data_IF_981966473313
#
_entry.id   IF_981966473313
#
_cell.length_a   1.000
_cell.length_b   1.000
_cell.length_c   1.000
_cell.angle_alpha   90.00
_cell.angle_beta   90.00
_cell.angle_gamma   90.00
#
_symmetry.space_group_name_H-M   'P 1'
#
loop_
_entity.id
_entity.type
_entity.pdbx_description
1 polymer ?
#
# COMPACT_ATOMS: atom_id res chain seq x y z
N UNK A 1 -25.25 -19.14 19.33
CA UNK A 1 -26.53 -19.03 19.13
C UNK A 1 -26.99 -18.08 20.38
N UNK A 2 -27.25 -18.32 21.81
CA UNK A 2 -28.05 -17.60 22.56
C UNK A 2 -27.43 -15.96 22.77
N UNK A 3 -25.83 -16.24 22.65
CA UNK A 3 -24.83 -14.83 22.87
C UNK A 3 -25.02 -13.71 21.47
N UNK A 4 -25.37 -14.81 20.76
CA UNK A 4 -26.21 -13.37 19.41
C UNK A 4 -27.20 -13.06 19.35
N UNK A 5 -28.20 -14.01 19.68
CA UNK A 5 -29.60 -13.01 20.43
C UNK A 5 -29.25 -11.93 21.17
N UNK A 6 -28.27 -12.35 22.16
CA UNK A 6 -27.85 -11.23 23.21
C UNK A 6 -27.59 -10.11 22.61
N UNK A 7 -26.66 -9.94 21.66
CA UNK A 7 -26.29 -9.09 21.27
C UNK A 7 -27.43 -7.96 19.89
N UNK A 8 -28.02 -9.25 19.37
CA UNK A 8 -29.15 -8.79 18.23
C UNK A 8 -29.93 -7.63 18.85
N UNK A 9 -30.98 -8.13 20.92
CA UNK A 9 -31.87 -7.32 21.37
C UNK A 9 -31.01 -6.11 21.69
N UNK A 10 -29.82 -5.73 21.13
CA UNK A 10 -29.55 -4.59 21.83
C UNK A 10 -29.14 -3.56 20.58
N UNK A 11 -29.48 -3.94 19.29
CA UNK A 11 -29.42 -2.93 18.56
C UNK A 11 -30.06 -1.76 18.65
N UNK A 12 -29.38 -0.48 17.85
CA UNK A 12 -29.96 0.56 17.75
C UNK A 12 -30.17 1.00 16.26
N UNK A 13 -29.50 0.42 14.89
CA UNK A 13 -29.80 0.66 13.85
C UNK A 13 -29.28 -0.62 13.13
N UNK A 14 -30.23 -0.84 12.25
CA UNK A 14 -29.79 -1.81 11.03
C UNK A 14 -28.59 -1.95 10.66
N UNK A 15 -27.52 -1.08 10.93
CA UNK A 15 -25.97 -1.58 10.90
C UNK A 15 -25.22 -1.96 11.84
N UNK A 16 -26.17 -2.21 13.27
CA UNK A 16 -25.71 -2.51 14.38
C UNK A 16 -26.17 -4.31 14.35
N UNK A 17 -26.69 -4.81 13.75
CA UNK A 17 -27.44 -6.11 13.62
C UNK A 17 -26.64 -6.74 12.27
N UNK A 18 -26.17 -6.06 11.61
CA UNK A 18 -24.92 -6.80 10.58
C UNK A 18 -23.07 -6.63 11.38
N UNK A 19 -22.96 -5.35 12.02
CA UNK A 19 -22.02 -5.64 12.87
C UNK A 19 -21.71 -6.72 14.16
N UNK A 20 -22.90 -6.83 14.49
CA UNK A 20 -23.24 -7.76 15.70
C UNK A 20 -22.85 -9.62 15.46
N UNK A 21 -23.70 -9.68 13.67
CA UNK A 21 -23.09 -10.88 13.55
C UNK A 21 -21.70 -10.94 13.42
N UNK A 22 -21.09 -10.09 12.28
CA UNK A 22 -19.12 -10.22 12.66
C UNK A 22 -18.58 -10.18 13.99
N UNK A 23 -19.03 -9.16 14.88
CA UNK A 23 -18.50 -8.99 16.16
C UNK A 23 -18.59 -10.79 16.95
N UNK A 24 -19.42 -10.86 16.52
CA UNK A 24 -20.52 -12.64 17.26
C UNK A 24 -19.24 -13.57 16.90
N UNK A 25 -19.20 -13.94 15.57
CA UNK A 25 -18.07 -14.73 14.32
C UNK A 25 -16.42 -14.24 15.25
N UNK A 26 -16.16 -13.03 15.25
CA UNK A 26 -15.24 -12.33 16.09
C UNK A 26 -14.36 -13.26 17.48
N UNK A 27 -15.26 -12.69 18.43
CA UNK A 27 -15.42 -13.01 19.52
C UNK A 27 -15.30 -13.86 20.22
N UNK A 28 -16.29 -15.46 19.17
CA UNK A 28 -16.04 -16.74 19.58
C UNK A 28 -14.83 -17.00 18.96
N UNK A 29 -13.71 -16.37 18.29
CA UNK A 29 -12.98 -16.71 17.44
C UNK A 29 -13.35 -17.80 16.93
N UNK A 30 -14.08 -17.87 15.88
CA UNK A 30 -14.14 -18.95 14.76
C UNK A 30 -13.16 -18.86 13.07
N UNK A 31 -12.92 -19.72 12.83
CA UNK A 31 -12.27 -19.35 11.43
C UNK A 31 -12.63 -20.48 10.57
N UNK A 32 -11.92 -20.60 9.28
CA UNK A 32 -12.85 -21.02 8.26
C UNK A 32 -11.97 -22.28 8.28
N UNK A 33 -12.55 -23.47 8.11
CA UNK A 33 -11.39 -24.59 7.67
C UNK A 33 -10.92 -24.11 6.43
N UNK A 34 -9.23 -24.58 6.32
CA UNK A 34 -8.79 -24.05 5.38
C UNK A 34 -8.83 -25.22 4.37
N UNK A 35 -9.41 -26.57 4.04
CA UNK A 35 -9.86 -26.88 2.82
C UNK A 35 -11.13 -26.33 2.16
N UNK A 36 -11.63 -25.62 2.90
CA UNK A 36 -13.49 -24.96 2.68
C UNK A 36 -12.79 -24.16 1.12
N UNK A 37 -13.58 -24.44 -0.14
CA UNK A 37 -13.30 -24.10 -1.52
C UNK A 37 -14.20 -22.86 -1.39
N UNK A 38 -13.76 -21.54 -1.51
CA UNK A 38 -14.73 -20.50 -1.22
C UNK A 38 -14.24 -19.45 -2.72
N UNK A 39 -15.22 -18.42 -2.89
CA UNK A 39 -14.63 -17.60 -3.78
C UNK A 39 -14.34 -15.79 -3.32
N UNK A 40 -13.62 -15.16 -3.05
CA UNK A 40 -13.60 -14.15 -2.95
C UNK A 40 -13.20 -12.89 -4.11
N UNK A 41 -13.83 -12.04 -4.30
CA UNK A 41 -13.59 -10.84 -5.14
C UNK A 41 -13.21 -9.54 -4.93
N UNK A 42 -12.27 -9.02 -4.91
CA UNK A 42 -11.25 -8.18 -5.19
C UNK A 42 -11.92 -6.58 -5.61
N UNK A 43 -12.81 -6.00 -5.35
CA UNK A 43 -12.55 -4.78 -6.21
C UNK A 43 -11.83 -3.74 -5.81
N UNK A 44 -11.19 -2.93 -7.17
CA UNK A 44 -10.43 -2.42 -6.96
C UNK A 44 -10.24 -1.06 -7.84
N UNK A 45 -10.75 0.27 -7.45
CA UNK A 45 -10.67 1.37 -9.09
C UNK A 45 -10.21 2.56 -8.47
N UNK A 46 -8.78 2.59 -9.06
CA UNK A 46 -7.53 3.15 -8.21
C UNK A 46 -7.41 4.48 -9.24
N UNK A 47 -7.28 5.31 -8.99
CA UNK A 47 -8.15 6.82 -9.46
C UNK A 47 -6.79 7.02 -9.20
N UNK A 48 -6.09 7.34 -8.42
CA UNK A 48 -4.28 7.99 -8.59
C UNK A 48 -3.17 7.53 -8.50
N UNK A 49 -2.32 7.09 -9.77
CA UNK A 49 -0.84 6.37 -9.27
C UNK A 49 -1.25 4.72 -9.12
N UNK A 50 0.26 4.03 -8.55
CA UNK A 50 -0.26 2.53 -8.15
C UNK A 50 -0.10 2.47 -6.66
N UNK A 51 -0.28 3.01 -6.17
CA UNK A 51 -0.36 2.58 -4.69
C UNK A 51 -1.38 1.42 -4.72
N UNK A 52 -2.74 2.23 -4.97
CA UNK A 52 -3.83 1.48 -4.63
C UNK A 52 -3.42 -0.42 -5.63
N UNK A 53 -3.09 -0.01 -7.03
CA UNK A 53 -3.22 -1.40 -7.22
C UNK A 53 -2.25 -2.21 -6.30
N UNK A 54 -0.80 -1.70 -5.67
CA UNK A 54 0.36 -2.37 -5.16
C UNK A 54 -0.67 -2.94 -3.87
N UNK A 55 -1.68 -1.98 -3.12
CA UNK A 55 -2.37 -2.51 -1.96
C UNK A 55 -3.33 -3.70 -2.13
N UNK A 56 -3.87 -3.57 -3.17
CA UNK A 56 -5.07 -4.58 -3.51
C UNK A 56 -4.49 -5.71 -4.01
N UNK A 57 -2.93 -6.01 -4.41
CA UNK A 57 -1.88 -6.78 -4.53
C UNK A 57 -1.68 -7.36 -3.34
N UNK A 58 -1.62 -6.75 -2.64
CA UNK A 58 -0.64 -7.49 -1.58
C UNK A 58 -2.14 -7.94 -0.39
N UNK A 59 -3.12 -7.50 -0.25
CA UNK A 59 -4.06 -7.73 0.12
C UNK A 59 -4.30 -9.78 -0.78
N UNK A 60 -4.42 -9.31 -2.13
CA UNK A 60 -4.64 -10.29 -2.88
C UNK A 60 -3.46 -11.65 -2.34
N UNK A 61 -2.48 -11.40 -2.55
CA UNK A 61 -1.38 -12.75 -2.13
C UNK A 61 -1.32 -12.51 -0.90
N UNK A 62 -1.66 -12.14 0.59
CA UNK A 62 -2.02 -12.62 1.83
C UNK A 62 -3.27 -13.59 1.57
N UNK A 63 -4.26 -13.55 0.85
CA UNK A 63 -5.61 -14.04 1.05
C UNK A 63 -5.53 -15.95 -0.09
N UNK A 64 -4.30 -14.97 -0.93
CA UNK A 64 -3.34 -16.70 -1.49
C UNK A 64 -2.54 -17.69 -0.62
N UNK A 65 -2.12 -16.73 0.72
CA UNK A 65 -0.93 -17.68 1.37
C UNK A 65 -2.09 -17.99 2.43
N UNK A 66 -3.11 -17.47 3.01
CA UNK A 66 -3.44 -18.30 3.81
C UNK A 66 -4.71 -18.98 3.52
N UNK A 67 -5.44 -18.78 2.47
CA UNK A 67 -6.32 -19.76 1.92
C UNK A 67 -6.52 -20.19 0.40
N UNK A 68 -5.57 -21.25 0.17
CA UNK A 68 -4.73 -21.88 -0.94
C UNK A 68 -6.43 -22.68 -1.62
N UNK A 69 -7.19 -22.84 -1.08
CA UNK A 69 -8.27 -23.22 -1.82
C UNK A 69 -9.02 -22.85 -2.22
N UNK A 70 -8.79 -21.36 -1.74
CA UNK A 70 -9.95 -20.07 -2.89
C UNK A 70 -9.39 -19.80 -3.54
N UNK A 71 -10.78 -19.36 -4.54
CA UNK A 71 -10.79 -18.65 -6.10
C UNK A 71 -10.65 -17.35 -5.65
N UNK A 72 -9.59 -16.33 -5.69
CA UNK A 72 -9.72 -15.36 -5.72
C UNK A 72 -9.59 -14.73 -6.91
N UNK A 73 -10.15 -13.66 -6.93
CA UNK A 73 -10.26 -12.61 -8.32
C UNK A 73 -10.33 -10.92 -8.16
N UNK A 74 -9.72 -10.42 -8.93
CA UNK A 74 -9.30 -9.20 -8.84
C UNK A 74 -10.25 -8.20 -10.00
N UNK A 75 -11.05 -7.10 -9.34
CA UNK A 75 -11.85 -6.53 -10.40
C UNK A 75 -11.67 -5.46 -10.40
N UNK A 76 -11.02 -4.98 -11.68
CA UNK A 76 -10.32 -3.75 -11.67
C UNK A 76 -10.41 -2.93 -13.19
N UNK A 77 -10.52 -1.24 -12.99
CA UNK A 77 -10.41 -0.68 -14.62
C UNK A 77 -8.92 -0.62 -15.00
N UNK A 78 -7.74 -0.87 -14.09
CA UNK A 78 -6.94 -0.72 -14.70
C UNK A 78 -6.07 -2.23 -14.59
N UNK A 79 -6.33 -3.72 -15.51
CA UNK A 79 -6.04 -4.57 -15.40
C UNK A 79 -4.21 -4.83 -15.74
N UNK A 80 -3.74 -3.70 -16.91
CA UNK A 80 -2.43 -3.41 -17.37
C UNK A 80 -1.75 -3.20 -16.28
N UNK A 81 -1.94 -2.16 -14.66
CA UNK A 81 -0.78 -2.00 -14.04
C UNK A 81 -1.35 -3.00 -13.43
N UNK A 82 -1.61 -4.46 -13.13
CA UNK A 82 -2.03 -5.82 -12.19
C UNK A 82 -1.22 -6.59 -13.21
N UNK A 83 -0.97 -6.47 -14.48
CA UNK A 83 -0.34 -7.63 -15.14
C UNK A 83 1.35 -7.25 -15.45
N UNK A 84 1.40 -5.69 -15.37
CA UNK A 84 3.14 -5.56 -15.33
C UNK A 84 3.97 -5.05 -13.67
N UNK A 85 2.58 -5.99 -12.79
CA UNK A 85 3.09 -6.29 -11.40
C UNK A 85 3.43 -7.99 -11.10
N UNK A 86 3.22 -8.87 -12.42
CA UNK A 86 3.65 -9.89 -12.46
C UNK A 86 2.06 -10.91 -12.23
N UNK A 87 0.85 -10.28 -12.20
CA UNK A 87 -0.30 -11.05 -11.82
C UNK A 87 -0.81 -11.61 -13.22
N UNK A 88 -1.27 -12.97 -12.94
CA UNK A 88 -1.71 -13.84 -13.30
C UNK A 88 -3.05 -13.70 -14.84
N UNK A 89 -3.37 -13.38 -15.60
CA UNK A 89 -4.57 -12.81 -15.80
C UNK A 89 -5.48 -13.33 -16.07
N UNK A 90 -5.43 -14.85 -16.20
CA UNK A 90 -7.09 -15.50 -15.02
C UNK A 90 -7.48 -14.69 -14.17
N UNK A 91 -6.04 -14.41 -13.20
CA UNK A 91 -7.11 -14.06 -11.85
C UNK A 91 -7.59 -11.92 -12.00
N UNK A 92 -7.75 -11.94 -13.08
CA UNK A 92 -8.14 -10.40 -13.17
C UNK A 92 -9.23 -10.45 -14.06
N UNK A 93 -10.32 -9.69 -13.64
CA UNK A 93 -11.24 -9.39 -14.27
C UNK A 93 -11.44 -7.71 -14.61
N UNK A 94 -11.41 -7.47 -15.85
CA UNK A 94 -11.83 -5.97 -16.75
C UNK A 94 -13.02 -5.37 -16.50
N UNK A 95 -13.09 -4.03 -15.85
CA UNK A 95 -14.00 -3.32 -15.70
C UNK A 95 -14.38 -2.26 -16.22
N UNK A 96 -14.78 -2.12 -17.48
CA UNK A 96 -15.03 -1.05 -18.30
C UNK A 96 -15.34 0.29 -18.26
N UNK A 97 -14.79 0.89 -17.64
CA UNK A 97 -15.41 2.75 -17.55
C UNK A 97 -16.27 3.10 -18.42
N UNK A 98 -16.11 2.57 -20.00
CA UNK A 98 -17.07 3.52 -20.76
C UNK A 98 -15.98 3.90 -22.02
N UNK A 99 -16.69 4.12 -23.06
CA UNK A 99 -15.63 4.75 -24.37
C UNK A 99 -15.49 6.43 -23.81
N UNK A 100 -13.81 6.44 -23.60
CA UNK A 100 -13.69 7.99 -23.81
C UNK A 100 -13.53 8.58 -22.00
N UNK A 101 -13.46 7.72 -20.88
CA UNK A 101 -14.21 8.43 -20.13
C UNK A 101 -12.79 7.44 -19.49
N UNK A 102 -12.99 8.68 -18.18
CA UNK A 102 -11.77 8.58 -17.18
C UNK A 102 -12.08 6.88 -16.27
N UNK A 103 -10.57 6.15 -15.94
CA UNK A 103 -10.98 4.79 -15.22
C UNK A 103 -11.07 4.81 -13.67
N UNK A 104 -11.27 6.17 -12.90
CA UNK A 104 -11.41 6.71 -11.93
C UNK A 104 -13.04 6.69 -11.71
N UNK A 105 -13.66 6.04 -11.50
CA UNK A 105 -15.20 6.32 -11.34
C UNK A 105 -15.61 4.98 -10.22
N UNK A 106 -16.70 5.60 -9.62
CA UNK A 106 -17.58 5.02 -8.61
C UNK A 106 -18.04 3.45 -9.48
N UNK A 107 -18.12 2.63 -8.95
CA UNK A 107 -18.39 1.39 -9.19
C UNK A 107 -19.96 1.20 -10.28
N UNK A 108 -20.82 1.76 -9.58
CA UNK A 108 -22.20 2.00 -10.38
C UNK A 108 -21.68 2.53 -11.73
N UNK A 109 -20.65 3.30 -12.15
CA UNK A 109 -20.98 3.42 -13.71
C UNK A 109 -19.67 2.06 -14.42
N UNK A 110 -19.27 0.91 -13.68
CA UNK A 110 -18.02 0.24 -14.19
C UNK A 110 -19.34 -0.84 -14.69
N UNK A 111 -18.49 -1.83 -15.97
CA UNK A 111 -19.13 -3.06 -16.25
C UNK A 111 -18.16 -3.84 -16.52
N UNK A 112 -18.09 -5.09 -16.31
CA UNK A 112 -17.63 -6.02 -16.64
C UNK A 112 -17.43 -6.45 -17.94
N UNK A 113 -16.46 -6.41 -18.79
CA UNK A 113 -16.22 -5.78 -20.34
C UNK A 113 -16.17 -7.40 -20.84
N UNK A 114 -15.51 -8.43 -20.15
CA UNK A 114 -15.30 -9.75 -20.29
C UNK A 114 -16.57 -10.68 -20.56
N UNK A 115 -17.72 -10.22 -19.60
CA UNK A 115 -19.12 -10.85 -19.93
C UNK A 115 -20.01 -10.16 -20.78
N UNK A 116 -19.92 -9.42 -20.92
CA UNK A 116 -21.20 -8.55 -21.83
C UNK A 116 -20.37 -8.95 -23.51
N UNK A 117 -19.46 -9.56 -23.71
CA UNK A 117 -19.31 -10.14 -24.81
C UNK A 117 -19.61 -11.32 -25.12
N UNK A 118 -19.66 -12.67 -23.66
CA UNK A 118 -19.58 -13.93 -24.01
C UNK A 118 -21.27 -14.22 -23.50
N UNK A 119 -21.72 -13.41 -22.74
CA UNK A 119 -22.92 -13.88 -22.31
C UNK A 119 -22.96 -14.70 -20.97
N UNK A 120 -21.64 -14.67 -20.13
CA UNK A 120 -21.07 -15.48 -18.67
C UNK A 120 -22.08 -15.05 -17.74
N UNK A 121 -22.64 -15.63 -17.18
CA UNK A 121 -23.11 -15.19 -15.81
C UNK A 121 -21.65 -14.75 -14.85
N UNK A 122 -21.45 -13.55 -13.75
CA UNK A 122 -20.63 -13.55 -13.10
C UNK A 122 -20.57 -14.28 -12.09
N UNK A 123 -19.41 -15.40 -12.05
CA UNK A 123 -19.55 -16.28 -10.48
C UNK A 123 -20.05 -15.53 -9.60
N UNK A 124 -20.73 -15.87 -8.51
CA UNK A 124 -21.19 -15.54 -7.39
C UNK A 124 -20.28 -15.78 -6.26
N UNK A 125 -19.50 -14.76 -5.63
CA UNK A 125 -18.79 -14.72 -4.99
C UNK A 125 -19.48 -14.64 -3.74
N UNK A 126 -18.60 -15.43 -2.59
CA UNK A 126 -18.99 -15.54 -1.37
C UNK A 126 -18.83 -14.63 -0.16
N UNK A 127 -17.12 -13.56 -0.52
CA UNK A 127 -16.95 -12.43 0.19
C UNK A 127 -16.42 -11.35 -1.43
N UNK A 128 -16.67 -10.22 -0.78
CA UNK A 128 -16.42 -8.70 -1.87
C UNK A 128 -15.81 -8.14 -1.00
N UNK A 129 -13.70 -7.99 -1.41
CA UNK A 129 -13.18 -7.29 -1.24
C UNK A 129 -13.41 -5.68 -1.64
N UNK A 130 -13.44 -4.49 -0.78
CA UNK A 130 -13.44 -3.14 -1.39
C UNK A 130 -11.94 -2.89 -1.18
N UNK A 131 -10.71 -2.74 -1.72
CA UNK A 131 -9.43 -2.80 -1.17
C UNK A 131 -8.32 -1.74 -2.04
N UNK A 132 -8.15 -0.48 -1.71
CA UNK A 132 -8.26 0.31 -0.73
C UNK A 132 -10.05 0.92 -1.13
N UNK A 133 -10.59 1.05 -0.24
CA UNK A 133 -12.02 2.34 -0.26
C UNK A 133 -10.83 2.84 -0.57
N UNK A 134 -11.99 3.59 -2.11
CA UNK A 134 -11.32 5.08 -2.65
C UNK A 134 -11.68 6.57 -1.63
N UNK A 135 -10.78 7.08 -1.35
CA UNK A 135 -11.20 8.51 -0.94
C UNK A 135 -11.62 9.31 -1.83
N UNK A 136 -11.72 9.24 -2.85
CA UNK A 136 -12.38 10.41 -4.03
C UNK A 136 -13.88 10.45 -4.05
N UNK A 137 -14.19 8.84 -3.58
CA UNK A 137 -15.69 9.06 -4.44
C UNK A 137 -15.84 8.21 -3.45
N UNK A 138 -15.70 7.43 -2.21
CA UNK A 138 -16.64 6.85 -1.23
C UNK A 138 -16.98 5.72 -1.64
N UNK A 139 -16.85 4.63 -2.29
CA UNK A 139 -18.48 3.56 -2.23
C UNK A 139 -19.32 3.25 -1.43
N UNK A 140 -20.49 3.67 -1.77
CA UNK A 140 -21.57 2.94 -0.46
C UNK A 140 -21.98 1.24 -1.20
N UNK A 141 -22.10 0.63 0.03
CA UNK A 141 -23.03 -0.60 -0.05
C UNK A 141 -24.34 -0.45 -1.58
N UNK A 142 -24.77 1.06 -1.80
CA UNK A 142 -25.87 1.07 -2.85
C UNK A 142 -24.96 1.11 -4.23
N UNK A 143 -24.04 1.35 -4.11
CA UNK A 143 -22.93 1.62 -5.27
C UNK A 143 -22.47 0.24 -5.86
N UNK A 144 -21.59 -0.49 -5.03
CA UNK A 144 -21.31 -1.33 -5.38
C UNK A 144 -22.09 -2.49 -5.80
N UNK A 145 -23.52 -3.05 -5.08
CA UNK A 145 -24.73 -3.35 -4.97
C UNK A 145 -25.00 -3.04 -7.10
N UNK A 146 -24.85 -1.72 -7.38
CA UNK A 146 -25.70 -1.58 -8.70
C UNK A 146 -24.22 -2.51 -9.58
N UNK A 147 -22.77 -2.83 -9.39
CA UNK A 147 -21.78 -3.76 -10.26
C UNK A 147 -22.55 -5.10 -9.51
N UNK A 148 -22.24 -5.69 -8.44
CA UNK A 148 -22.76 -6.86 -7.83
C UNK A 148 -24.42 -6.74 -6.97
N UNK A 149 -25.48 -7.34 -8.04
CA UNK A 149 -26.76 -7.20 -7.20
C UNK A 149 -26.52 -7.70 -5.70
N UNK A 150 -26.36 -8.93 -5.12
CA UNK A 150 -25.85 -9.37 -3.91
C UNK A 150 -24.86 -8.57 -2.99
N UNK A 151 -24.60 -7.39 -3.04
CA UNK A 151 -23.37 -7.23 -2.27
C UNK A 151 -24.40 -6.42 -0.96
N UNK A 152 -23.98 -6.91 0.19
CA UNK A 152 -24.62 -6.29 1.42
C UNK A 152 -23.53 -6.38 2.25
N UNK A 153 -23.79 -5.36 3.37
CA UNK A 153 -22.54 -5.72 4.23
C UNK A 153 -22.53 -6.37 5.32
N UNK A 154 -22.83 -7.58 5.06
CA UNK A 154 -22.24 -8.99 5.59
C UNK A 154 -20.84 -9.63 4.51
N UNK A 155 -21.24 -9.63 3.55
CA UNK A 155 -20.34 -10.33 2.10
C UNK A 155 -19.57 -9.40 1.75
N UNK A 156 -19.72 -7.91 1.86
CA UNK A 156 -19.05 -6.94 1.64
C UNK A 156 -18.05 -6.26 2.48
N UNK A 157 -16.48 -6.33 2.58
CA UNK A 157 -15.87 -5.80 3.47
C UNK A 157 -14.88 -5.03 2.61
N UNK A 158 -14.45 -3.78 3.58
CA UNK A 158 -13.91 -2.36 3.19
C UNK A 158 -12.58 -2.50 3.89
N UNK A 159 -11.72 -1.96 3.23
CA UNK A 159 -10.55 -1.60 3.91
C UNK A 159 -9.84 -0.08 3.52
N UNK A 160 -9.89 0.42 4.45
CA UNK A 160 -9.15 1.91 4.77
C UNK A 160 -7.93 2.14 3.61
N UNK A 161 -7.60 3.01 3.12
CA UNK A 161 -6.11 3.80 3.24
C UNK A 161 -5.34 3.77 4.42
N UNK A 162 -3.72 3.77 4.42
CA UNK A 162 -3.30 3.83 5.73
C UNK A 162 -3.43 5.55 6.53
N UNK A 163 -3.91 5.08 7.74
CA UNK A 163 -4.39 6.54 8.56
C UNK A 163 -5.44 7.27 8.02
N UNK A 164 -6.28 6.66 7.08
CA UNK A 164 -7.55 7.29 7.33
C UNK A 164 -8.64 7.79 8.12
N UNK A 165 -8.98 8.51 8.47
CA UNK A 165 -10.06 8.84 9.39
C UNK A 165 -11.09 7.49 9.82
N UNK A 166 -11.27 7.67 11.44
CA UNK A 166 -11.46 6.33 12.04
C UNK A 166 -13.37 6.43 12.18
N UNK A 167 -14.02 7.41 11.75
CA UNK A 167 -15.32 7.44 11.55
C UNK A 167 -15.89 7.55 10.78
N UNK A 168 -15.22 6.62 9.65
CA UNK A 168 -15.58 5.90 8.41
C UNK A 168 -15.71 4.27 8.39
N UNK A 169 -15.96 3.86 9.29
CA UNK A 169 -16.60 2.28 9.73
C UNK A 169 -16.42 1.54 8.74
N UNK A 170 -14.89 1.73 8.53
CA UNK A 170 -14.40 0.76 7.70
C UNK A 170 -13.89 -1.07 8.66
N UNK A 171 -14.42 -1.89 7.81
CA UNK A 171 -14.33 -3.26 8.33
C UNK A 171 -12.63 -3.45 8.91
N UNK A 172 -11.68 -3.47 8.00
CA UNK A 172 -10.21 -2.90 8.21
C UNK A 172 -9.46 -1.71 8.12
N UNK A 173 -9.03 -0.62 9.45
CA UNK A 173 -8.39 0.04 9.52
C UNK A 173 -7.00 0.10 9.66
N UNK A 174 -6.65 0.22 8.16
CA UNK A 174 -5.03 -0.46 7.97
C UNK A 174 -4.52 0.98 8.54
N UNK A 175 -3.52 0.88 8.70
CA UNK A 175 -2.11 2.18 9.23
C UNK A 175 -1.43 1.80 10.96
N UNK A 176 -1.23 2.60 10.92
CA UNK A 176 -0.30 2.59 12.55
C UNK A 176 -1.07 3.39 13.80
N UNK A 177 -0.51 3.33 14.75
CA UNK A 177 -1.31 4.11 15.78
C UNK A 177 -3.08 3.58 16.52
N UNK A 178 -2.98 3.79 17.59
CA UNK A 178 -4.48 3.53 17.96
C UNK A 178 -4.97 2.00 17.76
N UNK A 179 -6.71 1.66 17.20
CA UNK A 179 -6.90 0.52 17.38
C UNK A 179 -6.71 -0.18 15.39
N UNK A 180 -5.98 0.57 14.83
CA UNK A 180 -5.49 0.57 13.53
C UNK A 180 -4.71 -1.19 13.80
N UNK A 181 -5.69 -1.90 11.89
CA UNK A 181 -5.33 -3.19 12.24
C UNK A 181 -3.95 -3.34 11.20
N UNK A 182 -2.71 -2.51 11.18
CA UNK A 182 -1.07 -2.65 10.55
C UNK A 182 -1.19 -1.89 9.21
N UNK A 183 -0.02 -2.53 9.16
CA UNK A 183 0.84 -2.69 7.82
C UNK A 183 0.97 -3.53 6.64
N UNK A 184 0.72 -3.06 5.42
CA UNK A 184 0.70 -4.25 4.27
C UNK A 184 2.54 -4.34 4.30
N UNK A 185 3.07 -5.44 5.35
CA UNK A 185 4.41 -6.07 4.68
C UNK A 185 4.72 -7.20 4.11
N UNK A 186 5.53 -7.00 2.94
CA UNK A 186 5.37 -8.48 2.20
C UNK A 186 6.89 -9.20 2.37
N UNK A 187 7.28 -10.41 3.07
CA UNK A 187 8.36 -10.55 2.99
C UNK A 187 9.12 -11.64 2.04
N UNK A 188 9.37 -10.73 1.16
CA UNK A 188 10.12 -11.42 -0.32
C UNK A 188 11.04 -12.89 0.32
N UNK A 189 11.04 -13.85 0.03
CA UNK A 189 12.30 -14.71 -0.05
C UNK A 189 13.55 -14.73 -0.85
N UNK A 190 12.83 -14.56 -2.32
CA UNK A 190 14.11 -14.17 -3.18
C UNK A 190 13.94 -12.85 -3.93
N UNK A 191 14.98 -11.66 -3.53
CA UNK A 191 14.87 -10.41 -4.10
C UNK A 191 15.89 -10.70 -5.06
N UNK A 192 15.92 -10.47 -6.04
CA UNK A 192 17.11 -10.74 -7.32
C UNK A 192 18.19 -9.40 -7.10
N UNK A 193 18.75 -10.01 -7.94
CA UNK A 193 20.04 -9.82 -8.03
C UNK A 193 20.61 -8.42 -8.58
N UNK A 194 21.27 -7.73 -8.08
CA UNK A 194 21.82 -6.25 -8.31
C UNK A 194 22.15 -6.08 -9.99
N UNK A 195 21.02 -5.06 -10.19
CA UNK A 195 20.97 -4.75 -11.93
C UNK A 195 22.08 -4.68 -12.26
N UNK A 196 22.39 -5.27 -13.77
CA UNK A 196 23.51 -5.11 -14.11
C UNK A 196 24.72 -3.95 -14.14
N UNK A 197 23.47 -2.60 -14.50
CA UNK A 197 24.28 -1.32 -14.65
C UNK A 197 24.48 -0.31 -13.70
N UNK A 198 24.27 -0.93 -12.49
CA UNK A 198 24.90 -0.56 -11.27
C UNK A 198 26.17 -1.39 -10.65
N UNK A 199 27.37 -0.50 -10.84
CA UNK A 199 28.93 -1.74 -10.32
C UNK A 199 29.39 -0.35 -9.04
N UNK A 200 28.82 0.80 -8.63
CA UNK A 200 29.20 1.47 -7.78
C UNK A 200 28.55 1.48 -6.49
N UNK A 201 28.79 1.33 -5.15
CA UNK A 201 27.76 1.59 -4.02
C UNK A 201 27.04 2.57 -4.87
N UNK A 202 25.36 2.41 -4.04
CA UNK A 202 24.56 3.55 -3.99
C UNK A 202 23.65 3.75 -3.23
N UNK A 203 22.79 4.74 -2.89
CA UNK A 203 21.78 5.32 -2.60
C UNK A 203 20.55 5.14 -3.29
N UNK A 204 19.05 5.37 -2.92
CA UNK A 204 18.31 5.20 -3.74
C UNK A 204 17.29 6.09 -2.99
N UNK A 205 16.56 7.38 -3.94
CA UNK A 205 16.10 8.53 -3.94
C UNK A 205 14.83 8.28 -4.76
N UNK A 206 13.38 8.26 -4.29
CA UNK A 206 11.74 7.62 -4.68
C UNK A 206 11.30 8.54 -4.09
N UNK A 207 11.03 10.05 -4.52
CA UNK A 207 10.23 11.00 -3.89
C UNK A 207 9.38 11.54 -5.29
N UNK A 208 8.28 11.86 -4.91
CA UNK A 208 7.03 12.87 -5.38
C UNK A 208 7.66 14.09 -5.97
N UNK A 209 7.22 14.50 -6.88
CA UNK A 209 7.77 16.14 -7.34
C UNK A 209 6.29 17.10 -6.77
N UNK A 210 7.21 18.18 -5.92
CA UNK A 210 6.42 18.69 -5.00
C UNK A 210 7.24 19.78 -4.51
N UNK A 211 6.47 20.81 -4.23
CA UNK A 211 7.49 22.29 -4.18
C UNK A 211 8.48 22.08 -2.86
N UNK A 212 8.16 20.91 -1.80
CA UNK A 212 9.09 20.67 -0.48
C UNK A 212 10.42 19.81 -0.87
N UNK A 213 10.00 18.83 -2.20
CA UNK A 213 10.84 17.73 -2.78
C UNK A 213 12.46 18.65 -3.06
N UNK A 214 12.59 19.35 -2.95
CA UNK A 214 13.76 20.12 -3.75
C UNK A 214 14.80 20.28 -2.16
N UNK A 215 13.78 20.49 -1.09
CA UNK A 215 14.51 20.37 0.49
C UNK A 215 14.92 19.35 0.61
N UNK A 216 13.59 18.31 1.11
CA UNK A 216 13.91 17.22 1.07
C UNK A 216 14.94 16.19 0.70
N UNK A 217 15.29 16.18 -0.61
CA UNK A 217 16.53 15.89 -1.32
C UNK A 217 17.62 16.21 -1.06
N UNK A 218 18.00 17.46 -0.98
CA UNK A 218 19.09 18.66 -0.42
C UNK A 218 19.64 17.87 0.97
N UNK A 219 18.92 17.69 1.75
CA UNK A 219 19.03 17.43 3.38
C UNK A 219 19.47 16.10 3.06
N UNK A 220 19.06 14.88 2.00
CA UNK A 220 19.31 13.88 1.76
C UNK A 220 20.63 13.85 1.17
N UNK A 221 21.04 14.69 0.47
CA UNK A 221 22.58 14.23 -0.18
C UNK A 221 23.31 14.73 0.44
N UNK A 222 23.15 15.80 1.28
CA UNK A 222 23.85 16.68 2.62
C UNK A 222 24.11 15.39 3.47
N UNK A 223 23.00 14.62 4.13
CA UNK A 223 23.06 13.49 4.76
C UNK A 223 24.29 12.40 4.37
N UNK A 224 23.76 12.05 3.08
CA UNK A 224 24.30 10.48 2.36
C UNK A 224 25.87 10.74 1.87
N UNK A 225 26.01 12.52 1.52
CA UNK A 225 27.63 12.98 1.80
C UNK A 225 28.70 12.81 2.21
N UNK A 226 28.02 12.80 3.47
CA UNK A 226 28.64 13.27 4.81
C UNK A 226 28.89 11.80 5.57
N UNK A 227 27.86 10.77 5.44
CA UNK A 227 27.77 9.85 6.21
C UNK A 227 28.80 8.55 4.97
N UNK A 228 28.78 8.91 3.29
CA UNK A 228 29.79 7.35 2.66
C UNK A 228 30.68 8.21 2.30
N UNK A 229 31.13 9.76 1.78
CA UNK A 229 32.34 10.19 0.99
C UNK A 229 33.79 9.20 1.86
N UNK A 230 33.71 9.11 3.02
CA UNK A 230 34.84 8.81 3.93
C UNK A 230 35.28 7.11 3.38
N UNK A 231 34.42 6.51 3.24
CA UNK A 231 33.63 4.86 2.69
C UNK A 231 33.88 4.64 1.45
N UNK A 232 33.31 5.67 0.24
CA UNK A 232 32.97 5.67 -0.74
C UNK A 232 33.31 6.36 -1.35
N UNK A 233 34.37 6.36 -2.46
CA UNK A 233 35.63 7.06 -2.94
C UNK A 233 34.68 7.53 -4.49
N UNK A 234 33.69 6.63 -5.08
CA UNK A 234 32.45 6.36 -6.11
C UNK A 234 31.43 6.05 -5.18
N UNK A 235 30.35 7.25 -5.20
CA UNK A 235 28.98 6.97 -4.87
C UNK A 235 27.83 7.55 -5.93
N UNK A 236 26.86 6.34 -6.64
CA UNK A 236 25.64 6.31 -6.91
C UNK A 236 24.40 6.82 -6.65
N UNK A 237 24.08 7.84 -7.08
CA UNK A 237 22.72 7.96 -6.56
C UNK A 237 21.49 8.19 -7.54
N UNK A 238 20.71 6.46 -7.34
CA UNK A 238 19.50 6.39 -8.20
C UNK A 238 18.16 7.40 -7.73
N UNK A 239 17.85 8.30 -8.92
CA UNK A 239 16.97 9.26 -8.64
C UNK A 239 16.05 9.27 -9.59
N UNK A 240 14.53 9.80 -9.66
CA UNK A 240 13.35 9.82 -11.02
C UNK A 240 14.42 11.16 -11.74
N UNK A 241 14.20 11.01 -12.99
CA UNK A 241 14.43 11.78 -13.91
C UNK A 241 14.11 13.38 -13.61
N UNK A 242 12.49 13.31 -13.12
CA UNK A 242 12.54 15.36 -12.83
C UNK A 242 13.61 15.96 -12.02
N UNK A 243 14.59 15.20 -11.38
CA UNK A 243 15.30 15.62 -10.04
C UNK A 243 16.37 16.20 -10.89
N UNK A 244 16.67 15.09 -11.91
CA UNK A 244 17.49 15.86 -13.03
C UNK A 244 17.56 17.22 -13.88
N UNK A 245 15.90 16.81 -14.38
CA UNK A 245 15.84 18.03 -15.22
C UNK A 245 15.79 19.38 -14.09
N UNK A 246 15.13 19.48 -13.48
CA UNK A 246 15.04 20.69 -12.19
C UNK A 246 16.70 21.05 -11.77
N UNK A 247 17.45 19.65 -11.88
CA UNK A 247 18.94 20.31 -11.66
C UNK A 247 19.78 21.22 -12.74
N UNK A 248 19.30 20.30 -13.53
CA UNK A 248 19.85 21.00 -15.26
C UNK A 248 19.15 22.80 -15.48
N UNK A 249 18.04 23.19 -15.41
CA UNK A 249 17.36 23.72 -15.46
C UNK A 249 17.34 25.17 -14.56
N UNK A 250 17.07 24.83 -13.05
CA UNK A 250 17.46 25.75 -12.27
C UNK A 250 18.54 25.71 -11.58
N UNK A 251 19.64 27.02 -11.77
CA UNK A 251 21.14 27.26 -11.71
C UNK A 251 20.63 27.29 -9.96
N UNK A 252 19.76 28.05 -9.17
CA UNK A 252 19.99 28.13 -7.87
C UNK A 252 20.03 27.07 -6.99
N UNK A 253 19.28 25.80 -7.66
CA UNK A 253 18.96 24.34 -7.01
C UNK A 253 19.90 23.78 -7.52
N UNK A 254 20.80 23.97 -8.73
CA UNK A 254 22.22 23.13 -8.78
C UNK A 254 23.03 23.81 -7.95
N UNK A 255 23.03 25.14 -7.68
CA UNK A 255 24.43 25.77 -7.08
C UNK A 255 24.16 25.23 -5.50
N UNK A 256 22.66 24.92 -4.97
CA UNK A 256 22.56 24.43 -3.33
C UNK A 256 23.11 22.48 -3.55
N UNK A 257 22.47 21.67 -4.64
CA UNK A 257 23.05 20.79 -4.80
C UNK A 257 24.54 20.17 -4.78
N UNK A 258 24.87 21.03 -5.37
CA UNK A 258 26.63 21.28 -5.52
C UNK A 258 27.41 21.29 -4.01
N UNK A 259 26.71 22.33 -3.25
CA UNK A 259 27.24 22.73 -2.11
C UNK A 259 26.80 21.95 -0.96
N UNK A 260 25.33 21.10 -0.91
CA UNK A 260 24.96 19.92 -0.41
C UNK A 260 26.19 18.76 -0.31
N UNK A 261 26.70 18.39 -1.52
CA UNK A 261 27.60 17.48 -2.26
C UNK A 261 28.68 17.88 -2.20
N UNK A 262 29.23 19.31 -1.86
CA UNK A 262 30.71 19.52 -1.38
C UNK A 262 31.66 18.41 -0.57
N UNK A 263 31.04 17.21 0.07
CA UNK A 263 32.30 16.05 0.17
C UNK A 263 33.05 15.29 -1.31
N UNK A 264 32.34 14.83 -2.44
CA UNK A 264 32.49 14.94 -3.61
C UNK A 264 33.30 15.68 -4.43
N UNK A 265 34.37 15.79 -4.87
CA UNK A 265 35.00 17.21 -5.99
C UNK A 265 34.76 16.90 -7.33
N UNK A 266 34.21 15.47 -7.63
CA UNK A 266 33.18 15.35 -9.22
C UNK A 266 32.10 14.80 -8.96
N UNK A 267 31.15 16.09 -9.61
CA UNK A 267 29.70 15.08 -9.62
C UNK A 267 29.25 15.25 -11.26
N UNK A 268 28.97 14.30 -11.58
CA UNK A 268 28.46 13.95 -13.05
C UNK A 268 26.69 13.07 -12.80
N UNK A 269 25.98 13.42 -13.92
CA UNK A 269 24.94 13.25 -14.05
C UNK A 269 25.03 12.04 -15.21
N UNK A 270 23.62 10.85 -15.08
CA UNK A 270 23.46 9.82 -16.18
C UNK A 270 22.36 10.07 -16.73
N UNK A 271 22.00 10.14 -17.96
CA UNK A 271 20.85 9.98 -18.57
C UNK A 271 20.29 9.20 -19.37
N UNK A 272 18.98 8.43 -19.83
CA UNK A 272 18.82 7.51 -20.27
C UNK A 272 19.63 7.66 -21.87
N UNK A 273 19.29 9.25 -22.45
CA UNK A 273 20.54 8.84 -23.55
C UNK A 273 22.12 9.03 -23.74
N UNK A 274 22.40 8.04 -22.61
CA UNK A 274 23.38 7.96 -22.65
C UNK A 274 24.86 8.95 -22.71
N UNK A 275 24.31 10.21 -22.34
CA UNK A 275 25.00 11.74 -22.07
C UNK A 275 25.73 11.59 -20.40
N UNK A 276 27.03 11.69 -20.36
CA UNK A 276 27.85 11.96 -19.20
C UNK A 276 27.72 13.29 -18.86
N UNK A 277 27.02 13.94 -18.01
CA UNK A 277 27.20 15.12 -17.98
C UNK A 277 28.17 15.53 -16.88
N UNK A 278 29.12 16.50 -16.96
CA UNK A 278 29.79 17.63 -15.43
C UNK A 278 29.15 17.89 -15.10
N UNK A 279 29.11 18.32 -14.03
CA UNK A 279 28.52 19.61 -13.11
C UNK A 279 29.72 20.32 -12.12
N UNK A 280 30.29 19.20 -11.90
CA UNK A 280 31.86 19.55 -11.25
C UNK A 280 32.70 18.91 -11.42
N UNK A 281 33.92 19.51 -11.32
CA UNK A 281 35.28 18.64 -11.91
C UNK A 281 36.28 19.44 -10.83
N UNK A 282 36.72 18.70 -9.80
CA UNK A 282 38.29 18.85 -8.93
C UNK A 282 39.28 17.68 -9.57
N UNK A 283 40.01 18.10 -10.38
CA UNK A 283 41.26 17.25 -10.51
C UNK A 283 42.24 16.80 -9.40
N UNK A 284 42.11 17.13 -8.46
CA UNK A 284 42.46 16.68 -7.24
C UNK A 284 41.86 16.18 -6.55
N UNK A 285 40.79 15.73 -6.20
CA UNK A 285 39.86 15.23 -5.17
C UNK A 285 39.46 14.12 -6.39
N UNK A 286 39.42 12.77 -6.27
CA UNK A 286 39.35 11.64 -7.05
C UNK A 286 38.04 10.57 -6.46
N UNK A 287 37.26 11.36 -5.84
CA UNK A 287 35.96 11.48 -5.20
C UNK A 287 34.69 12.01 -6.75
N UNK A 288 34.16 11.09 -6.38
CA UNK A 288 33.08 10.54 -8.11
C UNK A 288 31.52 10.92 -6.99
N UNK A 289 30.68 11.81 -7.23
CA UNK A 289 29.27 11.32 -6.59
C UNK A 289 28.81 11.55 -8.24
N UNK A 290 27.79 10.01 -8.48
CA UNK A 290 26.90 10.01 -10.19
C UNK A 290 25.60 9.63 -9.77
N UNK A 291 24.72 10.75 -10.15
CA UNK A 291 23.43 11.22 -10.26
C UNK A 291 23.12 10.32 -11.37
N UNK A 292 21.94 9.31 -11.46
CA UNK A 292 21.43 8.43 -11.99
C UNK A 292 20.30 8.15 -12.31
N UNK A 293 19.86 9.23 -13.03
CA UNK A 293 18.47 9.33 -13.66
C UNK A 293 18.19 8.69 -14.58
N UNK A 294 18.91 7.41 -15.14
CA UNK A 294 18.67 6.65 -16.48
C UNK A 294 18.23 5.42 -15.77
N UNK A 295 17.64 5.10 -14.82
CA UNK A 295 17.04 3.73 -13.75
C UNK A 295 16.46 3.90 -14.22
N UNK A 296 15.47 4.93 -13.19
CA UNK A 296 14.07 5.09 -12.64
C UNK A 296 13.30 5.99 -13.54
N UNK A 297 11.94 5.25 -13.76
CA UNK A 297 11.01 4.03 -12.77
C UNK A 297 11.51 3.20 -13.37
N UNK A 298 11.34 1.70 -12.58
CA UNK A 298 11.51 0.09 -12.59
C UNK A 298 9.94 -0.28 -12.06
N UNK A 299 10.27 -1.62 -12.60
CA UNK A 299 8.99 -2.46 -12.29
C UNK A 299 9.12 -2.64 -10.39
N UNK A 300 8.44 -2.98 -9.21
CA UNK A 300 8.53 -3.16 -8.31
C UNK A 300 9.45 -4.19 -7.85
N UNK A 301 9.59 -5.78 -8.45
CA UNK A 301 10.67 -6.38 -8.30
C UNK A 301 12.39 -5.48 -8.37
N UNK A 302 12.30 -5.17 -9.45
CA UNK A 302 13.52 -4.12 -9.61
C UNK A 302 13.97 -3.33 -8.42
N UNK A 303 12.54 -2.89 -7.86
CA UNK A 303 12.71 -1.60 -6.57
C UNK A 303 13.16 -2.31 -5.48
N UNK A 304 13.02 -3.43 -5.38
CA UNK A 304 12.82 -4.63 -4.25
C UNK A 304 14.86 -4.66 -4.07
N UNK A 305 15.17 -5.31 -5.97
CA UNK A 305 16.53 -5.14 -5.66
C UNK A 305 16.80 -4.05 -5.14
N UNK A 306 16.97 -2.99 -5.83
CA UNK A 306 17.56 -1.64 -5.65
C UNK A 306 17.85 -1.53 -4.42
N UNK A 307 16.33 -1.58 -3.53
CA UNK A 307 16.52 -1.37 -2.11
C UNK A 307 17.73 -2.25 -1.46
N UNK A 308 17.28 -3.51 -1.90
CA UNK A 308 18.62 -4.69 -0.80
C UNK A 308 19.85 -4.14 -1.41
N UNK A 309 20.27 -4.25 -2.60
CA UNK A 309 21.43 -3.76 -2.71
C UNK A 309 22.41 -2.59 -2.55
N UNK A 310 21.67 -1.20 -2.47
CA UNK A 310 21.91 0.02 -2.07
C UNK A 310 22.81 0.05 -0.71
N UNK A 311 22.98 1.31 -0.64
CA UNK A 311 23.85 1.67 0.84
C UNK A 311 22.49 1.74 1.87
N UNK A 312 22.70 1.73 3.25
CA UNK A 312 21.73 2.02 4.23
C UNK A 312 20.92 2.29 4.07
N UNK A 313 21.03 3.35 3.82
CA UNK A 313 20.10 5.35 3.50
C UNK A 313 19.36 5.51 2.26
N UNK A 314 17.76 5.32 2.55
CA UNK A 314 16.78 5.07 1.14
C UNK A 314 16.04 6.19 1.56
N UNK A 315 15.68 7.16 0.35
CA UNK A 315 14.63 8.17 0.95
C UNK A 315 13.39 7.97 0.06
N UNK A 316 12.57 7.94 0.18
CA UNK A 316 10.88 7.17 -0.33
C UNK A 316 9.62 8.33 0.15
N UNK A 317 8.84 8.29 -0.92
CA UNK A 317 7.53 8.97 -0.72
C UNK A 317 6.74 8.10 -0.92
N UNK A 318 5.91 7.75 0.37
CA UNK A 318 4.65 7.27 0.05
C UNK A 318 4.39 5.91 0.80
N UNK A 319 3.32 5.99 1.06
CA UNK A 319 2.88 4.59 2.39
C UNK A 319 3.86 3.16 1.85
N UNK A 320 3.18 2.77 0.38
CA UNK A 320 3.39 1.57 -0.30
C UNK A 320 5.20 1.40 -0.08
N UNK A 321 5.32 2.65 -0.36
CA UNK A 321 7.32 2.92 -0.70
C UNK A 321 7.47 2.78 0.55
N UNK A 322 7.58 3.57 2.21
CA UNK A 322 7.85 2.50 3.36
C UNK A 322 7.99 1.74 3.78
N UNK A 323 6.78 0.76 3.04
CA UNK A 323 6.72 -0.42 3.66
C UNK A 323 6.99 -1.71 2.89
N UNK A 324 7.60 -1.17 1.96
CA UNK A 324 8.61 -1.94 1.14
C UNK A 324 10.03 -1.91 1.38
N UNK A 325 10.57 -0.72 1.42
CA UNK A 325 11.70 -0.52 2.41
C UNK A 325 11.66 -1.35 3.44
N UNK A 326 10.72 -1.30 4.49
CA UNK A 326 10.63 -1.98 5.73
C UNK A 326 10.71 -3.68 5.56
N UNK A 327 9.49 -3.84 4.83
CA UNK A 327 9.48 -5.52 3.96
C UNK A 327 10.96 -6.23 3.61
N UNK A 328 11.24 -5.20 2.53
CA UNK A 328 12.50 -6.11 2.33
C UNK A 328 13.83 -6.24 2.83
N UNK A 329 14.17 -5.16 4.09
CA UNK A 329 15.20 -5.30 4.36
C UNK A 329 15.49 -4.25 5.54
N UNK A 330 14.90 -4.07 6.70
CA UNK A 330 14.68 -3.71 7.80
C UNK A 330 15.43 -3.89 8.78
N UNK A 331 16.50 -5.10 8.39
CA UNK A 331 17.69 -5.43 9.53
C UNK A 331 19.07 -4.03 8.70
N UNK A 332 18.88 -3.90 7.55
CA UNK A 332 20.01 -3.50 6.78
C UNK A 332 20.03 -2.13 6.46
N UNK A 333 18.77 -1.65 6.64
CA UNK A 333 18.08 -0.51 5.96
C UNK A 333 17.32 0.49 6.51
N UNK A 334 17.40 2.26 6.30
CA UNK A 334 16.72 2.85 7.00
C UNK A 334 15.88 4.40 6.33
N UNK A 335 15.00 3.96 6.45
CA UNK A 335 14.05 4.49 4.97
C UNK A 335 13.68 5.97 5.78
N UNK A 336 14.58 7.51 5.23
CA UNK A 336 13.82 8.52 5.18
C UNK A 336 12.48 8.81 4.47
N UNK A 337 11.85 9.83 5.03
CA UNK A 337 10.40 9.73 4.22
C UNK A 337 10.10 11.09 3.86
N UNK A 338 9.46 11.49 2.98
CA UNK A 338 9.12 12.51 2.54
C UNK A 338 7.94 12.78 3.00
N UNK A 339 7.03 13.60 3.80
CA UNK A 339 6.02 13.71 4.21
C UNK A 339 5.09 15.03 3.17
N UNK A 340 4.38 14.23 2.89
CA UNK A 340 3.18 15.01 1.59
C UNK A 340 2.11 15.29 2.41
N UNK A 341 1.48 16.68 2.05
CA UNK A 341 0.31 17.41 2.61
C UNK A 341 -1.11 16.51 3.26
N UNK A 342 -1.03 15.61 1.90
CA UNK A 342 -2.16 14.68 2.28
C UNK A 342 -2.01 13.28 2.85
N UNK A 343 -0.97 13.30 3.46
CA UNK A 343 -0.56 11.87 4.31
C UNK A 343 0.35 12.93 5.66
N UNK A 344 0.01 13.76 6.07
CA UNK A 344 0.06 14.07 7.47
C UNK A 344 0.02 13.28 8.60
N UNK A 345 -0.82 12.95 8.67
CA UNK A 345 -1.68 11.80 9.67
C UNK A 345 -0.95 10.78 9.75
N UNK A 346 -0.62 10.29 8.25
CA UNK A 346 0.24 8.73 8.46
C UNK A 346 1.48 8.87 8.93
N UNK A 347 2.40 10.12 8.79
CA UNK A 347 3.71 10.41 8.86
C UNK A 347 3.61 10.55 10.37
N UNK A 348 2.86 11.28 11.30
CA UNK A 348 2.60 11.67 12.17
C UNK A 348 2.54 10.58 13.34
N UNK A 349 1.32 9.83 12.72
CA UNK A 349 1.41 8.38 13.57
C UNK A 349 2.65 7.28 13.40
N UNK A 350 2.99 7.83 12.60
CA UNK A 350 4.13 6.78 12.35
C UNK A 350 5.38 7.20 12.86
N UNK A 351 5.76 8.71 13.02
CA UNK A 351 6.59 9.08 13.56
C UNK A 351 6.64 8.71 15.14
N UNK A 352 5.37 8.47 15.53
CA UNK A 352 4.99 8.34 17.49
C UNK A 352 5.24 6.44 17.30
N UNK A 353 5.67 5.57 16.55
CA UNK A 353 5.58 4.44 16.62
C UNK A 353 6.64 3.27 16.15
N UNK A 354 7.19 4.17 14.44
CA UNK A 354 8.60 4.08 14.35
C UNK A 354 9.62 4.44 15.45
N UNK A 355 10.86 3.46 15.18
CA UNK A 355 11.72 3.92 15.93
C UNK A 355 12.39 5.01 15.11
N UNK A 356 12.10 5.92 14.95
CA UNK A 356 12.42 7.15 14.23
C UNK A 356 12.21 8.29 14.84
N UNK A 357 13.03 8.85 15.36
CA UNK A 357 12.84 10.32 16.03
C UNK A 357 12.76 11.56 15.01
N UNK A 358 13.58 10.95 13.66
CA UNK A 358 13.15 12.22 12.74
C UNK A 358 12.31 12.20 11.85
N UNK A 359 11.39 11.01 11.79
CA UNK A 359 10.00 11.39 10.68
C UNK A 359 8.80 12.51 11.45
N UNK A 360 8.80 12.78 12.64
CA UNK A 360 8.08 13.88 13.11
C UNK A 360 7.87 15.13 12.40
N UNK A 361 8.84 15.74 11.92
CA UNK A 361 9.05 17.04 11.11
C UNK A 361 9.42 16.96 9.53
N UNK A 362 8.94 17.80 9.10
CA UNK A 362 9.05 17.56 7.22
C UNK A 362 10.53 17.72 7.02
N UNK A 363 11.36 19.10 7.72
CA UNK A 363 12.88 19.56 7.79
C UNK A 363 13.55 18.03 8.05
N UNK A 364 13.45 17.13 9.11
CA UNK A 364 14.29 16.11 9.71
C UNK A 364 13.78 14.76 8.85
N UNK A 365 12.88 14.75 8.48
CA UNK A 365 12.29 13.39 7.96
C UNK A 365 12.83 12.91 6.58
N UNK A 366 13.42 13.85 6.08
CA UNK A 366 14.16 13.26 4.55
C UNK A 366 15.53 13.42 4.97
N UNK A 367 16.06 13.06 5.93
CA UNK A 367 17.59 12.75 6.72
C UNK A 367 18.10 14.39 7.27
N UNK A 368 19.08 14.08 8.25
CA UNK A 368 19.49 15.30 9.05
C UNK A 368 21.14 15.01 9.09
N UNK A 369 22.01 15.87 9.10
CA UNK A 369 23.32 15.39 9.65
C UNK A 369 23.53 14.48 11.27
N UNK A 370 22.27 14.62 11.85
CA UNK A 370 22.25 14.57 13.28
C UNK A 370 22.05 12.83 13.33
N UNK A 371 21.58 12.21 11.72
CA UNK A 371 20.92 10.66 11.79
C UNK A 371 22.04 10.37 11.01
N UNK A 372 23.17 10.49 11.12
CA UNK A 372 24.74 10.16 10.71
C UNK A 372 24.61 8.68 11.13
N UNK A 373 24.36 8.67 12.80
CA UNK A 373 25.21 7.64 13.31
C UNK A 373 23.71 6.91 13.68
N UNK A 374 22.83 7.10 13.33
CA UNK A 374 21.42 6.96 13.66
C UNK A 374 21.35 5.29 13.28
N UNK A 375 21.00 4.10 14.02
CA UNK A 375 20.73 2.49 13.90
C UNK A 375 19.57 2.24 14.51
N UNK A 376 18.19 2.32 13.95
CA UNK A 376 17.23 1.87 13.99
C UNK A 376 16.85 0.36 14.12
N UNK A 377 16.45 -0.17 15.07
CA UNK A 377 15.43 -1.61 14.76
C UNK A 377 14.30 -1.48 14.94
N UNK A 378 13.79 -1.72 13.50
CA UNK A 378 12.32 -1.95 13.51
C UNK A 378 11.65 -3.06 13.45
N UNK A 379 12.83 -4.21 13.97
CA UNK A 379 11.60 -5.66 14.02
C UNK A 379 10.59 -5.76 15.36
N UNK A 380 10.46 -4.48 16.04
CA UNK A 380 9.35 -4.41 17.04
C UNK A 380 8.42 -3.92 16.47
N UNK A 381 8.61 -2.74 15.71
CA UNK A 381 7.49 -2.14 14.83
C UNK A 381 6.80 -3.05 13.72
N UNK A 382 7.71 -2.83 13.23
CA UNK A 382 7.26 -4.27 11.94
C UNK A 382 6.06 -5.87 12.60
N UNK A 383 6.40 -6.24 13.69
CA UNK A 383 6.08 -6.96 14.34
C UNK A 383 4.59 -6.78 15.11
N UNK A 384 4.50 -5.45 16.08
CA UNK A 384 3.46 -4.84 16.50
C UNK A 384 2.48 -4.42 15.38
N UNK A 385 2.78 -3.93 14.04
CA UNK A 385 1.94 -3.59 13.38
C UNK A 385 1.41 -4.47 12.01
N UNK A 386 2.35 -5.53 12.28
CA UNK A 386 2.27 -6.45 10.88
C UNK A 386 0.49 -7.20 10.65
N UNK A 387 -0.28 -6.27 9.82
CA UNK A 387 -1.83 -6.17 9.27
C UNK A 387 -1.65 -7.79 9.30
N UNK A 388 -0.94 -8.65 8.73
CA UNK A 388 -1.48 -10.07 8.86
C UNK A 388 -1.31 -11.14 9.95
N UNK A 389 -0.71 -10.31 11.14
CA UNK A 389 -1.03 -10.60 12.67
C UNK A 389 -1.97 -9.95 13.55
N UNK A 390 -2.50 -9.18 13.35
CA UNK A 390 -3.38 -7.99 13.57
C UNK A 390 -4.82 -7.90 13.32
N UNK A 391 -4.67 -8.19 12.04
CA UNK A 391 -6.29 -8.05 10.91
C UNK A 391 -6.60 -9.89 10.62
N UNK A 392 -5.81 -10.63 10.36
CA UNK A 392 -6.00 -11.86 10.12
C UNK A 392 -7.43 -12.90 10.20
N UNK A 393 -7.08 -12.56 12.46
CA UNK A 393 -7.91 -13.34 13.04
C UNK A 393 -9.89 -12.83 13.04
N UNK A 394 -9.64 -11.31 12.57
CA UNK A 394 -10.66 -10.73 12.24
C UNK A 394 -11.74 -11.30 10.82
N UNK A 395 -10.60 -11.21 9.65
CA UNK A 395 -10.98 -11.59 8.49
C UNK A 395 -11.17 -13.73 8.31
N UNK A 396 -10.63 -14.07 8.78
CA UNK A 396 -10.81 -15.75 9.40
C UNK A 396 -12.31 -15.55 9.76
N UNK A 397 -12.84 -15.01 10.81
CA UNK A 397 -13.83 -14.87 11.35
C UNK A 397 -15.19 -14.88 10.72
N UNK A 398 -14.63 -13.41 9.94
CA UNK A 398 -15.65 -12.62 8.62
C UNK A 398 -16.02 -13.73 7.73
N UNK A 399 -14.63 -14.68 6.70
CA UNK A 399 -15.06 -15.66 5.93
C UNK A 399 -15.60 -16.77 6.85
N UNK A 400 -15.42 -17.23 8.24
CA UNK A 400 -16.56 -18.40 8.85
C UNK A 400 -17.91 -18.00 8.76
N UNK A 401 -18.48 -16.91 9.13
CA UNK A 401 -19.87 -16.47 8.89
C UNK A 401 -20.31 -16.43 7.98
N UNK A 402 -19.69 -16.04 6.44
CA UNK A 402 -20.26 -16.41 5.22
C UNK A 402 -20.25 -17.78 4.58
N UNK A 403 -19.25 -18.69 5.36
CA UNK A 403 -19.62 -19.80 4.85
C UNK A 403 -20.58 -20.68 5.91
N UNK A 404 -21.04 -20.26 7.17
CA UNK A 404 -22.16 -20.53 7.50
C UNK A 404 -23.19 -20.24 7.55
N UNK A 405 -23.67 -19.02 6.72
CA UNK A 405 -24.86 -18.53 6.27
C UNK A 405 -25.22 -19.39 5.16
N UNK A 406 -24.31 -19.94 4.62
CA UNK A 406 -24.95 -20.89 3.74
C UNK A 406 -25.21 -22.91 3.67
N UNK A 407 -24.42 -22.89 4.77
CA UNK A 407 -23.95 -24.26 5.48
C UNK A 407 -25.01 -24.75 6.82
N UNK A 408 -25.25 -23.32 7.30
CA UNK A 408 -25.93 -23.38 8.99
C UNK A 408 -27.36 -22.87 8.43
N UNK A 409 -28.34 -23.46 8.70
CA UNK A 409 -29.73 -22.73 8.81
C UNK A 409 -29.81 -22.07 9.89
N UNK A 410 -29.83 -22.20 11.45
CA UNK A 410 -30.17 -21.33 12.41
C UNK A 410 -29.29 -20.43 11.78
N UNK A 411 -27.86 -20.11 10.82
CA UNK A 411 -27.14 -18.66 10.81
C UNK A 411 -27.58 -17.84 9.70
N UNK A 412 -28.27 -19.26 8.58
CA UNK A 412 -28.97 -18.55 7.56
C UNK A 412 -29.99 -17.87 7.58
N UNK A 413 -30.66 -18.08 8.82
CA UNK A 413 -32.26 -17.47 9.42
C UNK A 413 -31.82 -16.02 9.62
N UNK A 414 -31.29 -16.32 10.87
CA UNK A 414 -30.74 -14.90 11.24
C UNK A 414 -30.13 -13.76 9.86
N UNK A 415 -29.30 -14.20 9.54
CA UNK A 415 -28.57 -13.22 8.02
C UNK A 415 -29.76 -12.86 7.39
N UNK A 416 -31.20 -13.48 6.64
CA UNK A 416 -31.85 -13.89 6.11
C UNK A 416 -32.89 -12.61 6.53
N UNK A 417 -33.50 -12.94 8.18
CA UNK A 417 -33.99 -11.83 8.93
C UNK A 417 -33.14 -10.32 8.98
N UNK A 418 -32.05 -10.46 8.78
CA UNK A 418 -31.62 -8.69 8.75
C UNK A 418 -31.52 -8.27 7.27
N UNK A 419 -31.17 -8.98 6.42
CA UNK A 419 -31.32 -8.55 4.70
C UNK A 419 -32.15 -8.58 4.56
N UNK A 420 -33.39 -8.81 4.55
CA UNK A 420 -34.83 -8.67 4.35
C UNK A 420 -35.79 -7.56 5.26
N UNK A 421 -35.11 -7.32 6.53
CA UNK A 421 -35.64 -6.43 7.34
C UNK A 421 -35.40 -4.63 6.97
N UNK A 422 -36.46 -4.38 6.36
CA UNK A 422 -36.46 -2.72 5.84
C UNK A 422 -35.77 -1.89 7.27
N UNK A 423 -36.42 -1.87 8.96
CA UNK A 423 -35.99 -1.48 10.12
C UNK A 423 -35.11 -2.49 10.97
N UNK A 424 -34.37 -1.87 11.53
CA UNK A 424 -34.25 -2.44 13.16
C UNK A 424 -34.90 -2.99 13.98
N UNK A 425 -35.98 -2.63 13.73
CA UNK A 425 -37.35 -2.54 14.73
C UNK A 425 -37.74 -3.90 13.92
N UNK A 426 -37.98 -4.09 12.75
CA UNK A 426 -38.29 -4.96 12.32
C UNK A 426 -37.86 -6.44 13.05
N UNK A 427 -36.19 -6.59 12.60
CA UNK A 427 -35.59 -7.42 13.33
C UNK A 427 -36.05 -7.80 14.89
N UNK A 428 -35.86 -7.05 15.52
CA UNK A 428 -36.26 -6.70 16.77
C UNK A 428 -38.10 -7.32 17.29
N UNK A 429 -38.58 -7.65 16.48
CA UNK A 429 -39.97 -7.95 16.62
C UNK A 429 -39.70 -9.49 16.35
N UNK A 430 -39.17 -9.67 15.54
CA UNK A 430 -38.90 -11.54 14.75
C UNK A 430 -37.96 -12.21 15.95
N UNK A 431 -37.32 -11.49 16.55
CA UNK A 431 -36.38 -12.29 17.43
C UNK A 431 -36.93 -12.20 18.79
#
# INVERSE_FOLDING_TARGET
>A
MTELYKKLLRINSKYDAYNSLKDFYYDIGEKPNKNTKFKILILNAPCNGFGDVVFAMKIFNYLKEWYPNATIKIATPKVDNFLSLGQNPSNLYYLNPGKGIEQCRRFTHLKFQDIQKRDIDIPIFDLILVAPMQIDFYPSIEDIAKLIPYANNVNTLTFSEYNDYMDKDFDFNTGVGADRDGLLFTFPENIGPLLPTLKNPYAVVYIHDLANSHKCFLSFIELLTHKYAKKHKKLDIVLPIWIIELILEDKSFMKKMLKSSSKYGNIVIKTKKNDNIVLASDDLNNQILTLRGDILPVANKDMLSLYKHSVSDILVTGDQSITDVLSCCWKSKIPHYQIVSWKKDFAKNLAKHLPDKYISEMKSSCGTLQAIRYKPNFKKFIHDWDFRTRAKERLDAYIALVLDIKNDEPIADIYNLIVQSKTYRQILKAL
#
